data_IF_292674433848
#
_entry.id   IF_292674433848
#
_cell.length_a   1.000
_cell.length_b   1.000
_cell.length_c   1.000
_cell.angle_alpha   90.00
_cell.angle_beta   90.00
_cell.angle_gamma   90.00
#
_symmetry.space_group_name_H-M   'P 1'
#
loop_
_entity.id
_entity.type
_entity.pdbx_description
1 polymer ?
#
# COMPACT_ATOMS: atom_id res chain seq x y z
N UNK A 1 27.81 18.96 -8.98
CA UNK A 1 26.04 18.42 -9.74
C UNK A 1 26.53 16.84 -9.60
N UNK A 2 25.14 16.21 -8.68
CA UNK A 2 24.68 15.21 -8.51
C UNK A 2 24.90 14.59 -9.94
N UNK A 3 25.14 12.99 -10.42
CA UNK A 3 25.38 12.16 -11.39
C UNK A 3 23.67 11.70 -11.29
N UNK A 4 22.70 11.78 -12.18
CA UNK A 4 21.54 11.12 -11.55
C UNK A 4 21.58 9.81 -12.39
N UNK A 5 22.61 9.19 -12.94
CA UNK A 5 23.21 7.90 -13.48
C UNK A 5 23.12 7.05 -12.10
N UNK A 6 23.64 7.50 -11.30
CA UNK A 6 24.33 6.56 -10.13
C UNK A 6 22.95 6.70 -9.02
N UNK A 7 22.07 7.42 -9.38
CA UNK A 7 20.85 7.63 -8.22
C UNK A 7 20.30 5.94 -8.16
N UNK A 8 19.97 5.75 -6.85
CA UNK A 8 18.90 4.58 -6.04
C UNK A 8 17.47 4.98 -7.18
N UNK A 9 17.12 6.05 -7.66
CA UNK A 9 15.69 6.25 -8.08
C UNK A 9 16.14 5.69 -9.56
N UNK A 10 17.08 5.36 -10.13
CA UNK A 10 17.55 5.20 -11.39
C UNK A 10 17.51 3.27 -11.27
N UNK A 11 18.43 3.24 -10.68
CA UNK A 11 18.48 1.62 -10.28
C UNK A 11 17.22 0.87 -10.25
N UNK A 12 16.59 1.49 -9.05
CA UNK A 12 15.78 0.19 -8.02
C UNK A 12 14.20 1.04 -8.99
N UNK A 13 13.82 1.96 -9.30
CA UNK A 13 12.50 2.64 -9.18
C UNK A 13 12.40 3.22 -10.69
N UNK A 14 13.17 3.27 -11.92
CA UNK A 14 12.79 3.12 -13.53
C UNK A 14 12.55 1.64 -14.04
N UNK A 15 11.52 1.77 -14.34
CA UNK A 15 10.72 0.42 -15.05
C UNK A 15 10.09 0.97 -16.84
N UNK A 16 10.16 0.08 -17.50
CA UNK A 16 9.62 -0.22 -18.69
C UNK A 16 7.97 -0.44 -18.41
N UNK A 17 7.20 0.06 -19.28
CA UNK A 17 5.93 -0.42 -19.00
C UNK A 17 5.41 -2.01 -18.57
N UNK A 18 5.95 -2.80 -19.66
CA UNK A 18 5.94 -4.55 -19.41
C UNK A 18 6.19 -4.68 -17.69
N UNK A 19 7.50 -4.01 -17.56
CA UNK A 19 8.52 -4.47 -15.88
C UNK A 19 6.97 -3.86 -14.76
N UNK A 20 6.48 -2.72 -15.01
CA UNK A 20 5.14 -2.08 -14.20
C UNK A 20 4.32 -3.19 -13.94
N UNK A 21 3.29 -3.25 -15.40
CA UNK A 21 2.72 -4.19 -15.02
C UNK A 21 2.63 -5.71 -15.00
N UNK A 22 4.09 -6.22 -14.89
CA UNK A 22 4.44 -7.34 -13.97
C UNK A 22 4.80 -7.44 -12.78
N UNK A 23 4.80 -6.12 -11.93
CA UNK A 23 5.16 -5.72 -10.76
C UNK A 23 3.95 -5.70 -9.98
N UNK A 24 2.77 -5.10 -10.60
CA UNK A 24 1.19 -4.81 -10.00
C UNK A 24 0.82 -6.31 -10.16
N UNK A 25 0.82 -6.89 -11.19
CA UNK A 25 0.38 -8.41 -11.61
C UNK A 25 1.06 -9.25 -10.23
N UNK A 26 2.40 -9.37 -9.82
CA UNK A 26 2.61 -10.20 -9.31
C UNK A 26 2.29 -9.46 -7.74
N UNK A 27 1.88 -8.27 -7.11
CA UNK A 27 1.93 -7.67 -6.15
C UNK A 27 0.29 -8.25 -5.95
N UNK A 28 -0.84 -7.88 -6.53
CA UNK A 28 -2.03 -8.67 -6.93
C UNK A 28 -2.15 -10.18 -6.60
N UNK A 29 -1.64 -10.19 -7.38
CA UNK A 29 -1.51 -12.66 -7.06
C UNK A 29 -1.06 -12.61 -5.87
N UNK A 30 -0.01 -12.08 -5.44
CA UNK A 30 0.57 -12.35 -3.53
C UNK A 30 -0.83 -12.22 -3.08
N UNK A 31 -1.04 -11.09 -2.90
CA UNK A 31 -2.45 -10.64 -2.38
C UNK A 31 -3.42 -11.64 -1.90
N UNK A 32 -3.90 -11.86 -3.30
CA UNK A 32 -4.96 -12.70 -3.43
C UNK A 32 -4.86 -14.31 -2.88
N UNK A 33 -3.79 -14.96 -3.25
CA UNK A 33 -3.30 -16.18 -2.23
C UNK A 33 -3.21 -15.95 -1.15
N UNK A 34 -2.64 -14.75 -0.11
CA UNK A 34 -3.12 -14.54 1.27
C UNK A 34 -4.20 -14.36 1.86
N UNK A 35 -5.13 -13.43 0.83
CA UNK A 35 -6.52 -13.47 1.27
C UNK A 35 -7.34 -14.74 1.36
N UNK A 36 -7.12 -15.40 0.29
CA UNK A 36 -8.19 -16.60 0.18
C UNK A 36 -7.33 -17.82 1.60
N UNK A 37 -6.11 -17.32 1.92
CA UNK A 37 -5.25 -18.53 2.65
C UNK A 37 -5.90 -18.18 4.11
N UNK A 38 -6.37 -16.85 4.27
CA UNK A 38 -6.82 -16.14 5.27
C UNK A 38 -8.67 -16.52 5.50
N UNK A 39 -8.88 -16.53 4.52
CA UNK A 39 -10.65 -16.78 3.97
C UNK A 39 -10.52 -18.30 4.94
N UNK A 40 -9.55 -19.48 4.17
CA UNK A 40 -9.76 -20.83 4.03
C UNK A 40 -9.56 -21.13 5.86
N UNK A 41 -8.55 -20.51 6.28
CA UNK A 41 -8.22 -20.37 7.60
C UNK A 41 -9.17 -20.16 9.24
N UNK A 42 -10.33 -19.13 8.72
CA UNK A 42 -11.16 -18.74 9.40
C UNK A 42 -12.62 -19.73 8.92
N UNK A 43 -12.53 -19.76 7.87
CA UNK A 43 -13.67 -21.28 7.62
C UNK A 43 -13.57 -22.30 8.23
N UNK A 44 -12.21 -22.80 8.53
CA UNK A 44 -11.85 -24.19 9.27
C UNK A 44 -12.50 -23.92 10.58
N UNK A 45 -11.80 -22.44 11.54
CA UNK A 45 -12.06 -21.99 12.72
C UNK A 45 -13.34 -22.06 12.81
N UNK A 46 -14.48 -21.80 12.12
CA UNK A 46 -15.80 -21.64 12.45
C UNK A 46 -16.58 -23.49 12.11
N UNK A 47 -16.21 -23.59 11.37
CA UNK A 47 -16.61 -25.33 11.28
C UNK A 47 -15.84 -26.47 12.34
N UNK A 48 -14.74 -25.69 13.12
CA UNK A 48 -14.26 -26.60 14.95
C UNK A 48 -14.54 -26.22 15.51
N UNK A 49 -16.31 -25.80 15.70
CA UNK A 49 -16.89 -25.03 17.05
C UNK A 49 -16.42 -26.31 18.05
N UNK A 50 -15.17 -25.93 18.90
CA UNK A 50 -14.63 -26.87 19.50
C UNK A 50 -13.35 -26.55 20.50
N UNK A 51 -13.44 -25.42 20.88
CA UNK A 51 -12.53 -24.60 22.07
C UNK A 51 -11.10 -25.00 22.08
N UNK A 52 -10.24 -23.62 21.63
CA UNK A 52 -9.35 -23.24 22.18
C UNK A 52 -9.08 -21.64 22.23
N UNK A 53 -8.83 -20.82 22.64
CA UNK A 53 -8.02 -19.34 22.82
C UNK A 53 -7.14 -19.55 22.55
N UNK A 54 -7.23 -18.66 21.38
CA UNK A 54 -5.61 -18.18 20.40
C UNK A 54 -5.51 -16.96 20.91
N UNK A 55 -3.99 -16.46 21.79
CA UNK A 55 -3.53 -15.30 22.22
C UNK A 55 -3.71 -14.12 21.01
N UNK A 56 -3.39 -13.29 21.23
CA UNK A 56 -3.68 -12.41 19.83
C UNK A 56 -2.13 -11.64 19.46
N UNK A 57 -0.53 -12.60 19.59
CA UNK A 57 0.63 -11.45 19.52
C UNK A 57 1.08 -11.95 17.98
N UNK A 58 0.46 -12.68 17.54
CA UNK A 58 1.09 -13.16 15.74
C UNK A 58 0.33 -13.10 15.07
N UNK A 59 0.65 -11.75 14.55
CA UNK A 59 -0.11 -11.07 13.37
C UNK A 59 0.64 -11.64 11.66
N UNK A 60 -0.39 -12.51 11.67
CA UNK A 60 -0.15 -13.48 10.26
C UNK A 60 0.18 -12.35 8.89
N UNK A 61 -0.25 -11.27 8.96
CA UNK A 61 0.26 -9.95 7.85
C UNK A 61 1.77 -10.34 8.24
N UNK A 62 2.60 -10.12 9.02
CA UNK A 62 4.19 -9.71 9.03
C UNK A 62 4.82 -10.89 9.03
N UNK A 63 4.27 -12.12 9.32
CA UNK A 63 5.14 -13.23 9.20
C UNK A 63 5.40 -13.75 7.48
N UNK A 64 3.60 -13.38 6.77
CA UNK A 64 4.14 -13.58 5.18
C UNK A 64 4.31 -12.61 4.61
N UNK A 65 4.15 -11.24 4.75
CA UNK A 65 5.53 -10.57 4.08
C UNK A 65 7.00 -10.49 4.51
N UNK A 66 7.51 -10.93 5.67
CA UNK A 66 9.07 -11.25 6.18
C UNK A 66 9.08 -12.53 5.40
N UNK A 67 8.78 -13.74 5.30
CA UNK A 67 8.74 -14.84 4.19
C UNK A 67 9.25 -14.22 2.64
N UNK A 68 8.30 -13.95 2.48
CA UNK A 68 8.41 -12.90 0.72
C UNK A 68 9.75 -12.20 0.93
N UNK A 69 9.78 -11.01 1.80
CA UNK A 69 11.01 -10.07 1.34
C UNK A 69 12.36 -11.66 1.43
N UNK A 70 12.18 -12.67 2.43
CA UNK A 70 13.25 -13.04 2.86
C UNK A 70 13.64 -14.39 0.82
N UNK A 71 12.18 -14.58 0.30
CA UNK A 71 12.40 -15.24 -0.78
C UNK A 71 13.19 -14.52 -1.95
N UNK A 72 13.39 -13.29 -2.14
CA UNK A 72 13.61 -12.51 -2.57
C UNK A 72 15.18 -12.57 -3.78
N UNK A 73 15.99 -13.69 -3.45
CA UNK A 73 16.84 -14.10 -4.56
C UNK A 73 16.91 -14.85 -5.50
N UNK A 74 15.90 -16.14 -4.94
CA UNK A 74 16.24 -16.85 -5.86
C UNK A 74 14.92 -17.96 -6.47
N UNK A 75 13.53 -17.09 -6.31
CA UNK A 75 12.08 -17.61 -6.80
C UNK A 75 11.74 -17.44 -8.19
N UNK A 76 12.53 -16.35 -8.88
CA UNK A 76 12.06 -15.88 -10.11
C UNK A 76 11.69 -17.17 -11.08
N UNK A 77 12.23 -17.90 -11.43
CA UNK A 77 11.98 -18.95 -12.75
C UNK A 77 11.60 -19.79 -12.61
N UNK A 78 10.60 -20.44 -11.74
CA UNK A 78 9.73 -21.92 -11.86
C UNK A 78 8.41 -21.96 -11.43
N UNK A 79 7.58 -20.88 -11.18
CA UNK A 79 5.97 -20.94 -11.53
C UNK A 79 5.58 -20.69 -12.67
N UNK A 80 5.26 -22.18 -13.29
CA UNK A 80 4.39 -22.23 -14.66
C UNK A 80 3.26 -20.78 -14.52
N UNK A 81 3.37 -20.20 -15.87
CA UNK A 81 2.16 -19.72 -16.03
C UNK A 81 1.10 -20.35 -16.66
N UNK A 82 0.24 -20.68 -15.84
CA UNK A 82 -0.48 -21.40 -15.90
C UNK A 82 -2.09 -19.76 -16.25
N UNK A 83 -3.07 -20.37 -16.83
CA UNK A 83 -4.11 -18.96 -16.93
C UNK A 83 -4.98 -19.43 -15.78
N UNK A 84 -4.95 -19.09 -14.44
CA UNK A 84 -6.06 -19.63 -13.57
C UNK A 84 -7.34 -18.97 -14.56
N UNK A 85 -8.38 -19.70 -15.31
CA UNK A 85 -9.32 -19.98 -15.51
C UNK A 85 -10.39 -19.78 -14.24
N UNK A 86 -10.84 -18.11 -14.26
CA UNK A 86 -12.05 -17.57 -13.76
C UNK A 86 -13.17 -18.52 -13.64
N UNK A 87 -13.48 -18.37 -11.95
CA UNK A 87 -15.15 -18.59 -11.55
C UNK A 87 -15.13 -17.36 -11.11
N UNK A 88 -14.32 -16.49 -10.08
CA UNK A 88 -14.52 -15.69 -9.04
C UNK A 88 -14.27 -14.47 -9.59
N UNK A 89 -14.19 -13.72 -10.73
CA UNK A 89 -13.32 -13.22 -11.09
C UNK A 89 -13.79 -11.77 -10.00
N UNK A 90 -15.24 -11.66 -9.85
CA UNK A 90 -15.99 -10.80 -8.98
C UNK A 90 -16.06 -9.83 -7.51
N UNK A 91 -15.00 -11.13 -7.09
CA UNK A 91 -14.78 -11.02 -5.58
C UNK A 91 -13.53 -10.32 -5.19
N UNK A 92 -12.69 -10.17 -6.27
CA UNK A 92 -10.94 -9.44 -6.27
C UNK A 92 -10.93 -8.08 -7.07
N UNK A 93 -9.93 -7.47 -6.72
CA UNK A 93 -9.69 -6.17 -7.30
C UNK A 93 -9.07 -6.98 -8.60
N UNK A 94 -8.97 -6.05 -9.70
CA UNK A 94 -7.82 -6.46 -11.07
C UNK A 94 -6.91 -5.45 -11.13
N UNK A 95 -5.76 -6.24 -11.16
CA UNK A 95 -4.65 -4.59 -11.09
C UNK A 95 -4.73 -3.68 -11.76
N UNK A 96 -5.69 -3.42 -12.67
CA UNK A 96 -6.13 -1.99 -13.51
C UNK A 96 -6.58 -0.93 -12.25
N UNK A 97 -7.67 -1.82 -11.87
CA UNK A 97 -8.56 -1.22 -10.93
C UNK A 97 -7.59 -0.55 -9.69
N UNK A 98 -7.25 -1.53 -8.67
CA UNK A 98 -5.61 -0.85 -8.01
C UNK A 98 -4.76 -0.11 -8.58
N UNK A 99 -4.60 -0.06 -9.68
CA UNK A 99 -3.50 1.34 -9.76
C UNK A 99 -4.54 2.50 -9.82
N UNK A 100 -5.99 2.19 -10.21
CA UNK A 100 -6.80 3.66 -10.84
C UNK A 100 -6.80 4.01 -9.01
N UNK A 101 -7.14 2.72 -8.21
CA UNK A 101 -7.36 3.48 -6.67
C UNK A 101 -6.14 4.52 -6.28
N UNK A 102 -5.07 3.81 -6.15
CA UNK A 102 -4.03 4.13 -5.90
C UNK A 102 -3.60 5.20 -6.74
N UNK A 103 -4.08 5.76 -8.18
CA UNK A 103 -3.82 7.06 -8.37
C UNK A 103 -4.97 8.01 -7.82
N UNK A 104 -5.91 7.48 -7.77
CA UNK A 104 -7.30 8.23 -6.90
C UNK A 104 -6.47 8.91 -5.57
N UNK A 105 -6.07 8.07 -4.62
CA UNK A 105 -5.56 8.37 -3.58
C UNK A 105 -4.68 9.32 -3.52
N UNK A 106 -3.34 9.12 -4.48
CA UNK A 106 -2.55 10.34 -4.52
C UNK A 106 -2.66 11.32 -5.11
N UNK A 107 -4.00 11.67 -5.80
CA UNK A 107 -4.06 12.62 -5.82
C UNK A 107 -4.99 13.47 -4.92
N UNK A 108 -5.39 12.80 -3.98
CA UNK A 108 -5.92 13.58 -2.49
C UNK A 108 -4.53 14.03 -1.72
N UNK A 109 -3.22 13.62 -1.63
CA UNK A 109 -2.15 14.22 -1.08
C UNK A 109 -2.00 15.47 -1.04
N UNK A 110 -1.77 16.01 -2.39
CA UNK A 110 -2.17 17.54 -2.22
C UNK A 110 -2.98 18.74 -1.56
N UNK A 111 -4.22 18.07 -1.05
CA UNK A 111 -5.27 18.73 -0.69
C UNK A 111 -4.73 18.07 1.15
N UNK A 112 -4.15 17.25 1.22
CA UNK A 112 -4.11 16.97 2.38
C UNK A 112 -2.76 17.48 2.95
N UNK A 113 -1.83 17.79 2.37
CA UNK A 113 -0.26 17.97 3.10
C UNK A 113 0.16 19.61 2.22
N UNK A 114 -0.65 19.72 0.93
CA UNK A 114 -0.02 20.79 0.24
C UNK A 114 -0.11 22.27 0.62
N UNK A 115 0.13 23.01 -0.19
CA UNK A 115 0.03 24.57 0.42
C UNK A 115 -1.52 24.99 0.28
N UNK A 116 -2.72 24.13 0.21
CA UNK A 116 -3.43 24.30 -0.20
C UNK A 116 -4.28 23.48 1.14
N UNK A 117 -3.48 22.63 2.04
CA UNK A 117 -4.01 22.17 2.78
C UNK A 117 -5.04 22.55 3.79
N UNK A 118 -6.07 22.00 4.10
CA UNK A 118 -7.10 22.39 4.86
C UNK A 118 -6.93 22.52 6.38
N UNK A 119 -5.87 21.48 7.03
CA UNK A 119 -4.92 22.21 8.23
C UNK A 119 -4.14 22.97 8.12
N UNK A 120 -4.01 24.09 8.72
CA UNK A 120 -2.82 24.83 8.64
C UNK A 120 -1.67 24.31 8.99
N UNK A 121 -1.34 24.03 10.08
CA UNK A 121 -0.29 22.60 10.99
C UNK A 121 0.62 21.54 9.83
N UNK A 122 -0.20 21.70 8.65
CA UNK A 122 0.33 20.48 7.47
C UNK A 122 0.57 21.20 6.22
N UNK A 123 0.26 22.34 6.17
CA UNK A 123 0.76 22.73 5.06
C UNK A 123 2.18 22.49 4.77
N UNK A 124 2.78 22.54 3.54
CA UNK A 124 3.55 22.35 3.10
C UNK A 124 4.31 22.72 1.78
N UNK A 125 5.63 22.89 1.38
CA UNK A 125 6.15 23.06 -0.18
C UNK A 125 5.64 21.93 -0.91
N UNK A 126 5.40 22.44 -2.41
CA UNK A 126 5.41 21.66 -3.44
C UNK A 126 5.99 20.37 -3.37
N UNK A 127 7.43 20.31 -2.68
CA UNK A 127 8.23 18.87 -3.09
C UNK A 127 7.33 18.07 -1.85
N UNK A 128 7.42 18.38 -0.75
CA UNK A 128 6.60 16.84 0.13
C UNK A 128 5.46 16.36 -0.20
N UNK A 129 4.28 16.86 -0.98
CA UNK A 129 3.23 15.83 -1.35
C UNK A 129 3.64 15.34 -2.37
N UNK A 130 4.59 16.15 -3.73
CA UNK A 130 5.34 15.31 -4.39
C UNK A 130 6.14 13.94 -4.44
N UNK A 131 6.93 14.15 -2.98
CA UNK A 131 7.87 13.03 -2.08
C UNK A 131 6.81 11.97 -1.93
N UNK A 132 5.97 12.32 -1.50
CA UNK A 132 4.74 11.55 -0.38
C UNK A 132 4.13 10.68 -1.62
N UNK A 133 3.49 11.47 -3.28
CA UNK A 133 2.99 10.81 -3.92
C UNK A 133 3.80 9.64 -4.41
N UNK A 134 5.37 9.87 -4.31
CA UNK A 134 6.41 8.66 -4.70
C UNK A 134 6.33 7.59 -4.17
N UNK A 135 6.11 8.13 -3.02
CA UNK A 135 6.42 6.72 -1.33
C UNK A 135 5.23 6.27 -1.52
N UNK A 136 3.95 6.77 -2.06
CA UNK A 136 2.72 5.81 -2.23
C UNK A 136 2.52 4.89 -3.20
N UNK A 137 3.22 5.32 -4.26
CA UNK A 137 2.98 4.88 -5.48
C UNK A 137 4.22 3.57 -5.37
N UNK A 138 5.27 4.14 -4.66
CA UNK A 138 6.48 2.93 -4.26
C UNK A 138 5.97 1.90 -4.05
N UNK A 139 5.24 1.99 -2.55
CA UNK A 139 4.78 0.87 -1.66
C UNK A 139 3.65 0.03 -2.07
N UNK A 140 2.84 0.41 -3.80
CA UNK A 140 1.72 -0.06 -3.85
C UNK A 140 2.72 -0.83 -5.44
N UNK A 141 3.87 -1.07 -5.63
CA UNK A 141 4.28 -1.52 -6.59
C UNK A 141 4.74 -3.17 -6.10
N UNK A 142 4.75 -3.14 -4.64
CA UNK A 142 5.32 -4.55 -4.16
C UNK A 142 4.08 -4.75 -3.31
N UNK A 143 3.09 -4.15 -2.99
CA UNK A 143 1.94 -4.43 -2.23
C UNK A 143 0.28 -4.50 -2.92
N UNK A 144 -0.78 -5.07 -2.20
CA UNK A 144 -1.70 -4.65 -2.84
C UNK A 144 -2.28 -3.83 -2.09
N UNK A 145 -3.35 -2.79 -2.60
CA UNK A 145 -4.67 -2.38 -1.79
C UNK A 145 -5.60 -2.98 -1.18
N UNK A 146 -5.74 -4.76 -1.14
CA UNK A 146 -6.42 -5.24 -0.73
C UNK A 146 -5.99 -6.28 0.71
N UNK A 147 -5.16 -6.10 0.96
CA UNK A 147 -3.73 -5.94 1.96
C UNK A 147 -4.05 -4.77 3.22
N UNK A 148 -3.48 -3.63 2.33
CA UNK A 148 -2.97 -2.16 2.84
C UNK A 148 -4.19 -1.06 2.58
N UNK A 149 -5.07 -0.48 3.60
CA UNK A 149 -5.76 0.40 3.29
C UNK A 149 -5.02 1.92 3.39
N UNK A 150 -5.28 2.08 1.91
CA UNK A 150 -4.94 3.06 1.26
C UNK A 150 -5.13 4.24 1.95
N UNK A 151 -5.91 4.76 3.01
CA UNK A 151 -5.82 6.04 3.53
C UNK A 151 -4.86 5.93 5.00
N UNK A 152 -4.64 4.59 5.56
CA UNK A 152 -3.62 4.56 6.28
C UNK A 152 -2.02 4.87 5.55
N UNK A 153 -2.11 4.17 4.70
CA UNK A 153 -0.70 4.35 3.88
C UNK A 153 -0.35 6.28 3.61
N UNK A 154 -0.92 6.49 3.00
CA UNK A 154 -1.77 7.72 2.64
C UNK A 154 -0.96 8.93 3.35
N UNK A 155 -1.25 8.67 4.79
CA UNK A 155 -1.27 9.24 5.97
C UNK A 155 0.64 9.29 6.49
N UNK A 156 1.04 8.01 6.35
CA UNK A 156 2.00 7.76 6.46
C UNK A 156 3.10 7.98 5.95
N UNK A 157 2.47 8.18 4.43
CA UNK A 157 3.94 8.51 3.17
C UNK A 157 3.86 9.75 3.21
N UNK A 158 3.19 10.97 3.91
CA UNK A 158 2.64 12.14 3.78
C UNK A 158 3.79 12.58 4.66
N UNK A 159 3.52 11.74 5.98
CA UNK A 159 4.79 11.72 7.53
C UNK A 159 6.11 11.35 7.50
N UNK A 160 6.39 10.34 6.11
CA UNK A 160 7.42 9.85 5.59
C UNK A 160 8.25 11.08 5.05
N UNK A 161 7.69 11.45 3.59
CA UNK A 161 7.86 12.23 3.16
C UNK A 161 8.12 13.91 4.15
N UNK A 162 7.38 14.38 5.07
CA UNK A 162 7.75 15.41 5.85
C UNK A 162 9.23 15.18 6.79
N UNK A 163 9.01 14.03 6.92
CA UNK A 163 10.76 13.66 7.93
C UNK A 163 11.74 13.78 6.59
N UNK A 164 11.71 13.35 4.86
CA UNK A 164 12.65 12.54 4.60
C UNK A 164 13.25 14.62 3.73
N UNK A 165 12.15 15.63 3.41
CA UNK A 165 11.92 16.70 3.71
C UNK A 165 12.71 17.98 4.28
N UNK A 166 13.06 17.53 5.04
CA UNK A 166 13.64 18.19 6.58
C UNK A 166 12.48 19.20 7.38
N UNK A 167 11.08 18.80 7.08
CA UNK A 167 9.99 19.33 7.70
C UNK A 167 9.47 18.64 8.67
N UNK A 168 9.69 19.03 10.19
CA UNK A 168 9.48 18.05 11.20
C UNK A 168 7.92 18.26 11.74
N UNK A 169 7.20 16.81 11.85
CA UNK A 169 5.81 17.23 12.43
C UNK A 169 5.86 16.33 13.32
N UNK A 170 4.71 16.43 14.18
CA UNK A 170 4.46 15.54 15.39
C UNK A 170 3.40 14.61 15.28
N UNK A 171 3.82 13.68 15.20
CA UNK A 171 2.76 12.25 15.13
C UNK A 171 1.17 12.52 15.65
N UNK A 172 1.11 13.07 16.52
CA UNK A 172 -0.25 13.69 17.29
C UNK A 172 -1.08 14.20 16.32
N UNK A 173 -0.55 14.78 14.90
CA UNK A 173 -1.37 15.58 14.23
C UNK A 173 -2.16 15.03 13.43
N UNK A 174 -1.01 13.71 12.76
CA UNK A 174 -1.58 12.92 11.56
C UNK A 174 -2.66 11.98 12.31
N UNK A 175 -2.20 11.72 13.51
CA UNK A 175 -3.61 10.81 13.90
C UNK A 175 -5.09 11.65 14.23
N UNK A 176 -5.28 12.59 14.69
CA UNK A 176 -6.50 14.21 14.10
C UNK A 176 -6.58 13.49 12.48
N UNK A 177 -5.68 13.73 11.75
CA UNK A 177 -6.23 13.48 10.18
C UNK A 177 -6.58 12.06 9.66
N UNK A 178 -6.13 11.11 10.26
CA UNK A 178 -6.60 9.90 9.79
C UNK A 178 -8.15 10.07 10.32
N UNK A 179 -8.54 10.04 12.18
CA UNK A 179 -9.53 9.80 12.31
C UNK A 179 -10.63 11.02 11.30
N UNK A 180 -10.23 12.53 10.46
CA UNK A 180 -10.91 13.06 9.84
C UNK A 180 -11.18 12.42 8.59
N UNK A 181 -10.27 11.60 7.83
CA UNK A 181 -10.37 10.80 6.38
C UNK A 181 -11.03 9.57 6.80
N UNK A 182 -11.38 9.40 7.97
CA UNK A 182 -12.13 7.89 8.52
C UNK A 182 -13.80 8.71 8.54
N UNK A 183 -13.99 9.88 9.13
CA UNK A 183 -14.93 9.72 9.20
C UNK A 183 -15.83 10.20 7.93
N UNK A 184 -17.38 9.64 7.62
CA UNK A 184 -17.98 10.32 6.54
C UNK A 184 -17.98 11.60 6.53
N UNK A 185 -17.90 12.39 5.25
CA UNK A 185 -17.71 13.55 5.22
C UNK A 185 -19.19 14.58 6.44
N UNK A 186 -19.15 15.29 7.07
CA UNK A 186 -20.23 15.99 7.56
C UNK A 186 -20.65 17.23 6.39
N UNK A 187 -21.91 16.45 5.71
CA UNK A 187 -22.12 17.28 5.12
C UNK A 187 -22.43 19.08 5.30
N UNK A 188 -21.98 19.89 4.74
CA UNK A 188 -22.85 21.44 5.21
C UNK A 188 -24.09 21.24 4.79
N UNK A 189 -24.72 21.38 6.40
CA UNK A 189 -26.24 22.14 6.27
C UNK A 189 -26.36 22.85 5.99
#
# INVERSE_FOLDING_TARGET
MCDPADSSQLKAWLFSQVDLDLCRTRANRVARKYISSIQKRNKETAEDNGNSGKSPVDDPLIEFFARDFAKKKNAFLEEEEGPMQTEDLNDYLIPSEEALLVSFYTSKLPSLIGPQAQLPRLRRESKIPATAALLMKRFYLSNSVMVHDPKTIMVSAAFLASKVEDAMTDVRNWKKEQTNCNLPSRRPR
#
